data_IF_763013911460
#
_entry.id   IF_763013911460
#
_cell.length_a   1.000
_cell.length_b   1.000
_cell.length_c   1.000
_cell.angle_alpha   90.00
_cell.angle_beta   90.00
_cell.angle_gamma   90.00
#
_symmetry.space_group_name_H-M   'P 1'
#
loop_
_entity.id
_entity.type
_entity.pdbx_description
1 polymer ?
#
# COMPACT_ATOMS: atom_id res chain seq x y z
N UNK A 1 -23.62 -0.77 80.72
CA UNK A 1 -23.23 0.23 79.98
C UNK A 1 -22.05 -0.24 78.57
N UNK A 2 -21.72 -1.32 78.85
CA UNK A 2 -20.75 -1.81 77.80
C UNK A 2 -21.42 -2.18 76.59
N UNK A 3 -22.71 -2.49 76.08
CA UNK A 3 -23.36 -2.90 75.38
C UNK A 3 -23.85 -1.84 74.33
N UNK A 4 -24.04 -0.47 74.51
CA UNK A 4 -24.37 0.26 73.77
C UNK A 4 -23.22 0.95 72.82
N UNK A 5 -22.19 0.84 73.39
CA UNK A 5 -20.38 1.02 72.75
C UNK A 5 -20.60 0.06 71.48
N UNK A 6 -20.63 -0.66 71.80
CA UNK A 6 -20.57 -1.67 70.27
C UNK A 6 -21.13 -1.68 69.85
N UNK A 7 -22.81 -1.45 69.73
CA UNK A 7 -23.81 -1.45 68.69
C UNK A 7 -22.93 0.22 67.46
N UNK A 8 -22.65 1.18 68.56
CA UNK A 8 -22.21 2.25 67.52
C UNK A 8 -20.84 2.20 66.94
N UNK A 9 -20.35 1.22 67.35
CA UNK A 9 -18.66 0.42 66.71
C UNK A 9 -19.29 -0.06 65.65
N UNK A 10 -19.95 -1.01 64.95
CA UNK A 10 -20.58 -1.90 64.30
C UNK A 10 -21.03 -1.16 62.98
N UNK A 11 -21.83 -0.07 63.54
CA UNK A 11 -22.84 0.63 62.11
C UNK A 11 -21.64 1.59 61.37
N UNK A 12 -21.06 2.35 62.25
CA UNK A 12 -19.64 2.69 61.94
C UNK A 12 -18.43 2.15 61.17
N UNK A 13 -18.86 0.85 61.54
CA UNK A 13 -17.70 -0.05 60.72
C UNK A 13 -18.15 -0.21 58.76
N UNK A 14 -19.59 -0.56 59.36
CA UNK A 14 -20.10 -1.05 57.79
C UNK A 14 -20.54 0.11 57.15
N UNK A 15 -20.85 1.45 56.97
CA UNK A 15 -20.86 2.67 56.59
C UNK A 15 -19.29 3.12 55.91
N UNK A 16 -18.70 2.64 56.49
CA UNK A 16 -16.68 2.74 55.92
C UNK A 16 -16.49 2.00 54.90
N UNK A 17 -17.28 0.82 54.60
CA UNK A 17 -16.95 -0.45 54.10
C UNK A 17 -17.99 -0.54 52.77
N UNK A 18 -19.21 0.04 53.19
CA UNK A 18 -19.63 0.30 51.72
C UNK A 18 -19.53 1.58 51.19
N UNK A 19 -18.94 2.75 51.92
CA UNK A 19 -18.18 3.76 51.09
C UNK A 19 -17.18 3.70 49.88
N UNK A 20 -16.46 3.04 50.74
CA UNK A 20 -15.03 2.48 50.23
C UNK A 20 -14.91 1.58 49.05
N UNK A 21 -15.80 0.48 48.64
CA UNK A 21 -16.82 -0.27 47.50
C UNK A 21 -17.19 0.70 46.43
N UNK A 22 -17.59 1.30 46.90
CA UNK A 22 -18.06 2.49 46.27
C UNK A 22 -17.44 3.26 44.90
N UNK A 23 -16.14 3.99 45.90
CA UNK A 23 -14.84 4.51 45.62
C UNK A 23 -14.20 3.66 44.73
N UNK A 24 -13.71 2.36 45.06
CA UNK A 24 -13.23 1.82 44.50
C UNK A 24 -13.48 1.62 43.27
N UNK A 25 -15.12 1.08 43.16
CA UNK A 25 -15.45 0.64 41.62
C UNK A 25 -15.76 1.86 40.46
N UNK A 26 -15.94 3.39 40.98
CA UNK A 26 -15.30 4.35 40.39
C UNK A 26 -14.48 4.49 40.16
N UNK A 27 -13.45 4.27 40.63
CA UNK A 27 -11.62 4.45 40.60
C UNK A 27 -11.38 3.53 39.57
N UNK A 28 -12.39 1.66 39.59
CA UNK A 28 -12.17 0.68 38.65
C UNK A 28 -12.69 1.58 36.93
N UNK A 29 -13.98 1.60 37.18
CA UNK A 29 -14.75 1.99 36.04
C UNK A 29 -14.36 3.41 35.27
N UNK A 30 -13.59 4.38 36.03
CA UNK A 30 -12.53 5.76 35.42
C UNK A 30 -11.20 5.18 35.08
N UNK A 31 -10.59 4.22 35.34
CA UNK A 31 -9.46 3.47 35.00
C UNK A 31 -9.85 2.66 33.83
N UNK A 32 -10.42 1.80 33.90
CA UNK A 32 -11.22 0.93 32.63
C UNK A 32 -11.45 2.24 31.15
N UNK A 33 -12.13 3.04 31.50
CA UNK A 33 -12.45 4.00 30.33
C UNK A 33 -11.60 4.82 29.97
N UNK A 34 -10.50 5.35 30.97
CA UNK A 34 -8.97 5.63 30.67
C UNK A 34 -8.47 4.11 29.78
N UNK A 35 -8.62 3.58 30.10
CA UNK A 35 -7.76 2.20 28.92
C UNK A 35 -8.20 2.01 28.07
N UNK A 36 -9.63 2.13 27.82
CA UNK A 36 -10.17 1.94 26.44
C UNK A 36 -9.69 3.67 26.02
N UNK A 37 -9.46 4.53 26.21
CA UNK A 37 -9.60 5.90 25.58
C UNK A 37 -8.12 5.20 25.47
N UNK A 38 -7.20 5.20 25.80
CA UNK A 38 -5.44 5.21 25.16
C UNK A 38 -5.50 4.10 24.45
N UNK A 39 -6.43 3.00 25.04
CA UNK A 39 -6.02 1.69 23.66
C UNK A 39 -6.29 1.98 22.45
N UNK A 40 -7.59 3.42 22.31
CA UNK A 40 -8.17 2.93 20.86
C UNK A 40 -7.34 3.85 20.03
N UNK A 41 -6.26 4.99 20.27
CA UNK A 41 -5.30 5.71 19.57
C UNK A 41 -4.85 4.57 18.54
N UNK A 42 -4.48 3.14 19.04
CA UNK A 42 -3.20 2.70 18.44
C UNK A 42 -4.26 1.64 17.32
N UNK A 43 -5.95 1.16 17.70
CA UNK A 43 -6.87 0.59 17.11
C UNK A 43 -7.47 1.21 15.83
N UNK A 44 -7.71 2.74 16.39
CA UNK A 44 -8.67 3.71 15.43
C UNK A 44 -7.56 3.61 14.53
N UNK A 45 -6.28 4.45 14.52
CA UNK A 45 -5.47 4.73 13.77
C UNK A 45 -5.56 3.56 12.45
N UNK A 46 -5.04 2.40 13.15
CA UNK A 46 -4.96 1.26 12.38
C UNK A 46 -5.84 1.10 11.20
N UNK A 47 -7.13 0.86 11.80
CA UNK A 47 -8.16 1.09 11.30
C UNK A 47 -8.87 2.47 10.20
N UNK A 48 -8.27 3.54 10.47
CA UNK A 48 -8.30 4.50 9.48
C UNK A 48 -7.51 4.24 8.06
N UNK A 49 -6.10 4.40 8.02
CA UNK A 49 -5.16 3.83 7.53
C UNK A 49 -4.95 2.53 6.49
N UNK A 50 -5.78 1.07 6.98
CA UNK A 50 -6.65 0.27 6.26
C UNK A 50 -7.57 0.53 5.24
N UNK A 51 -8.52 1.24 5.99
CA UNK A 51 -9.60 1.12 5.02
C UNK A 51 -9.00 2.42 4.36
N UNK A 52 -8.61 3.43 4.57
CA UNK A 52 -7.94 4.57 3.40
C UNK A 52 -6.99 3.54 2.47
N UNK A 53 -6.40 2.97 2.51
CA UNK A 53 -5.86 2.08 1.64
C UNK A 53 -6.58 1.12 0.68
N UNK A 54 -7.60 0.43 1.46
CA UNK A 54 -8.78 -0.19 0.76
C UNK A 54 -9.01 0.36 -0.37
N UNK A 55 -10.02 1.61 0.04
CA UNK A 55 -10.32 2.80 -0.84
C UNK A 55 -9.78 3.22 -1.83
N UNK A 56 -8.62 3.60 -1.67
CA UNK A 56 -7.55 3.82 -2.79
C UNK A 56 -7.28 2.93 -3.58
N UNK A 57 -6.85 2.02 -3.43
CA UNK A 57 -6.88 1.03 -4.30
C UNK A 57 -7.56 0.65 -4.83
N UNK A 58 -8.60 0.53 -4.42
CA UNK A 58 -10.45 0.02 -5.31
C UNK A 58 -10.65 1.04 -6.07
N UNK A 59 -10.69 2.46 -5.66
CA UNK A 59 -10.97 3.25 -6.79
C UNK A 59 -9.97 3.24 -7.40
N UNK A 60 -8.94 3.01 -7.47
CA UNK A 60 -7.43 3.07 -8.70
C UNK A 60 -8.13 1.89 -9.50
N UNK A 61 -8.20 0.58 -9.07
CA UNK A 61 -8.45 -0.40 -9.98
C UNK A 61 -9.62 0.35 -10.71
N UNK A 62 -10.74 0.39 -10.05
CA UNK A 62 -12.29 0.26 -10.95
C UNK A 62 -12.45 1.70 -11.86
N UNK A 63 -11.93 2.77 -11.45
CA UNK A 63 -11.93 3.80 -12.12
C UNK A 63 -10.87 4.47 -12.91
N UNK A 64 -9.65 5.00 -12.03
CA UNK A 64 -8.69 5.33 -12.79
C UNK A 64 -7.87 4.91 -13.77
N UNK A 65 -6.92 3.38 -13.35
CA UNK A 65 -7.48 2.53 -14.73
C UNK A 65 -8.18 2.25 -15.91
N UNK A 66 -9.32 2.32 -16.07
CA UNK A 66 -10.07 2.05 -17.27
C UNK A 66 -9.90 3.38 -17.64
N UNK A 67 -9.75 4.67 -17.06
CA UNK A 67 -9.99 5.71 -17.36
C UNK A 67 -8.56 6.37 -17.95
N UNK A 68 -7.30 5.49 -17.94
CA UNK A 68 -5.95 5.85 -18.54
C UNK A 68 -6.32 4.57 -19.75
N UNK A 69 -6.92 3.52 -19.70
CA UNK A 69 -6.78 3.02 -20.97
C UNK A 69 -7.69 3.29 -22.06
N UNK A 70 -8.88 4.37 -21.76
CA UNK A 70 -9.33 5.06 -22.65
C UNK A 70 -8.64 6.16 -23.59
N UNK A 71 -7.49 6.71 -22.59
CA UNK A 71 -7.04 7.79 -22.67
C UNK A 71 -5.90 7.27 -24.08
N UNK A 72 -5.86 8.16 -25.08
CA UNK A 72 -4.42 7.70 -26.20
C UNK A 72 -3.42 8.48 -25.77
N UNK A 73 -3.17 9.43 -24.46
CA UNK A 73 -1.98 10.35 -23.77
C UNK A 73 -0.91 9.49 -23.44
N UNK A 74 -0.18 8.68 -23.87
CA UNK A 74 0.52 7.84 -23.53
C UNK A 74 1.72 8.64 -22.47
N UNK A 75 2.10 9.90 -22.81
CA UNK A 75 3.44 10.39 -21.98
C UNK A 75 2.26 10.46 -20.66
N UNK A 76 0.69 11.21 -20.24
CA UNK A 76 0.11 11.63 -19.27
C UNK A 76 -0.01 10.10 -18.43
N UNK A 77 -0.10 8.47 -19.32
CA UNK A 77 -0.30 7.30 -18.49
C UNK A 77 0.87 6.75 -17.81
N UNK A 78 2.24 7.36 -18.61
CA UNK A 78 3.33 7.32 -18.03
C UNK A 78 3.97 8.01 -17.04
N UNK A 79 3.62 9.33 -16.87
CA UNK A 79 3.81 10.14 -15.89
C UNK A 79 2.75 9.90 -14.59
N UNK A 80 1.55 9.52 -14.92
CA UNK A 80 1.34 8.30 -13.93
C UNK A 80 1.49 7.20 -12.82
N UNK A 81 1.35 6.45 -14.12
CA UNK A 81 2.22 5.25 -13.41
C UNK A 81 3.50 5.31 -12.77
N UNK A 82 4.50 6.09 -13.35
CA UNK A 82 5.49 6.27 -12.74
C UNK A 82 5.24 6.98 -10.96
N UNK A 83 4.34 7.70 -11.09
CA UNK A 83 4.25 8.60 -9.48
C UNK A 83 3.04 7.78 -8.15
N UNK A 84 1.94 7.31 -9.09
CA UNK A 84 0.97 6.61 -8.34
C UNK A 84 1.95 4.89 -7.88
N UNK A 85 2.21 4.47 -8.61
CA UNK A 85 3.02 2.91 -8.23
C UNK A 85 3.52 2.94 -6.72
N UNK A 86 4.77 4.14 -6.49
CA UNK A 86 5.36 4.22 -5.17
C UNK A 86 4.03 4.49 -4.19
N UNK A 87 2.98 5.29 -4.54
CA UNK A 87 2.26 5.78 -3.94
C UNK A 87 1.35 4.19 -2.85
N UNK A 88 0.60 4.05 -4.39
CA UNK A 88 -0.19 2.89 -3.89
C UNK A 88 0.52 1.46 -3.14
N UNK A 89 1.93 1.13 -3.45
CA UNK A 89 2.72 0.65 -2.56
C UNK A 89 2.86 0.78 -1.72
N UNK A 90 2.71 2.04 -0.96
CA UNK A 90 3.08 2.67 0.12
C UNK A 90 1.86 2.41 1.24
N UNK A 91 0.68 1.51 0.78
CA UNK A 91 -0.61 0.89 1.46
C UNK A 91 -0.11 -0.12 1.94
N UNK A 92 0.24 -0.90 0.95
CA UNK A 92 1.08 -2.23 1.49
C UNK A 92 1.31 -2.48 2.88
N UNK A 93 1.90 -1.48 3.32
CA UNK A 93 2.18 -1.29 4.53
C UNK A 93 0.90 -1.38 5.93
N UNK A 94 -0.37 -0.84 5.71
CA UNK A 94 -1.47 -0.56 6.34
C UNK A 94 -2.33 -1.39 5.65
N UNK A 95 -2.30 -1.79 4.47
CA UNK A 95 -3.45 -3.28 4.02
C UNK A 95 -2.90 -3.93 3.38
N UNK A 96 -3.64 -5.16 2.59
CA UNK A 96 -3.03 -6.04 1.80
C UNK A 96 -2.50 -5.17 0.53
N UNK A 97 -1.18 -5.49 0.10
CA UNK A 97 -0.29 -5.72 -0.96
C UNK A 97 -1.34 -5.21 -2.24
N UNK A 98 -1.31 -4.60 -3.11
CA UNK A 98 -1.87 -3.91 -3.98
C UNK A 98 -1.37 -5.05 -5.67
N UNK A 99 -1.13 -6.16 -5.35
CA UNK A 99 -0.45 -7.08 -6.20
C UNK A 99 -0.70 -6.91 -7.81
N UNK A 100 -2.36 -6.82 -7.83
CA UNK A 100 -2.73 -6.63 -9.01
C UNK A 100 -2.04 -5.58 -9.71
N UNK A 101 -2.79 -3.99 -9.49
CA UNK A 101 -1.90 -2.88 -9.71
C UNK A 101 -0.99 -2.39 -9.52
N UNK A 102 -0.14 -3.40 -8.64
CA UNK A 102 1.22 -3.28 -8.57
C UNK A 102 1.85 -3.68 -10.66
N UNK A 103 1.88 -4.85 -10.77
CA UNK A 103 1.93 -5.46 -12.14
C UNK A 103 1.39 -4.63 -13.31
N UNK A 104 0.24 -3.71 -13.24
CA UNK A 104 0.16 -3.09 -14.54
C UNK A 104 0.78 -1.80 -14.42
N UNK A 105 0.87 -1.24 -12.99
CA UNK A 105 1.78 0.02 -12.99
C UNK A 105 3.25 -0.17 -13.44
N UNK A 106 3.73 -1.47 -12.66
CA UNK A 106 4.81 -1.67 -13.19
C UNK A 106 5.48 -2.13 -14.39
N UNK A 107 4.14 -2.51 -15.46
CA UNK A 107 4.29 -3.05 -16.62
C UNK A 107 4.65 -1.88 -17.04
N UNK A 108 3.34 -0.93 -17.08
CA UNK A 108 3.11 0.18 -17.88
C UNK A 108 4.53 1.51 -17.57
N UNK A 109 4.71 1.58 -16.49
CA UNK A 109 6.21 2.46 -16.35
C UNK A 109 7.75 1.46 -16.97
N UNK A 110 7.41 0.56 -16.89
CA UNK A 110 8.55 -0.54 -17.72
C UNK A 110 8.54 -0.35 -19.15
N UNK A 111 7.48 -0.35 -19.89
CA UNK A 111 7.70 0.49 -21.27
C UNK A 111 7.51 1.72 -21.30
N UNK A 112 7.43 2.62 -20.74
CA UNK A 112 7.62 4.00 -21.14
C UNK A 112 8.95 4.30 -20.60
N UNK A 113 9.57 3.48 -20.15
CA UNK A 113 11.58 3.41 -19.65
C UNK A 113 12.28 2.41 -20.92
N UNK A 114 11.39 1.87 -21.54
CA UNK A 114 11.72 1.27 -22.93
C UNK A 114 11.59 2.26 -24.01
N UNK A 115 10.53 3.16 -24.51
CA UNK A 115 10.77 4.34 -25.17
C UNK A 115 11.54 4.91 -24.92
N UNK A 116 12.17 5.66 -23.98
CA UNK A 116 13.46 6.32 -23.62
C UNK A 116 14.16 5.84 -24.13
N UNK A 117 14.25 4.59 -23.81
CA UNK A 117 15.72 3.85 -24.37
C UNK A 117 15.57 3.67 -26.31
N UNK A 118 14.47 3.59 -26.82
CA UNK A 118 14.35 3.69 -28.25
C UNK A 118 14.69 4.66 -29.09
N UNK A 119 14.18 5.98 -28.23
CA UNK A 119 14.69 7.11 -28.49
C UNK A 119 15.68 7.66 -28.68
N UNK A 120 16.83 6.92 -27.29
CA UNK A 120 18.74 6.91 -27.41
C UNK A 120 18.85 6.23 -28.29
N UNK A 121 18.48 5.10 -29.05
CA UNK A 121 18.74 4.18 -29.58
C UNK A 121 18.65 4.83 -31.14
N UNK A 122 17.64 5.76 -31.07
CA UNK A 122 17.38 6.71 -32.44
C UNK A 122 18.49 7.92 -32.84
N UNK A 123 18.72 8.39 -31.62
CA UNK A 123 19.74 8.81 -31.29
C UNK A 123 21.24 8.89 -31.64
N UNK A 124 21.20 7.70 -30.99
CA UNK A 124 22.95 6.58 -31.62
C UNK A 124 22.81 6.30 -32.99
N UNK A 125 21.98 6.12 -33.87
CA UNK A 125 21.88 5.94 -34.84
C UNK A 125 22.38 6.98 -35.61
N UNK A 126 21.49 8.01 -35.61
CA UNK A 126 21.76 9.08 -36.74
C UNK A 126 23.29 9.66 -36.20
N UNK A 127 23.86 9.66 -34.56
CA UNK A 127 25.27 10.12 -34.44
C UNK A 127 26.14 9.09 -35.50
N UNK A 128 25.87 7.47 -35.28
CA UNK A 128 26.81 6.53 -36.24
C UNK A 128 26.59 7.02 -37.51
N UNK A 129 25.50 7.51 -38.44
CA UNK A 129 25.15 7.90 -40.00
C UNK A 129 26.24 9.16 -40.22
N UNK A 130 26.30 10.13 -38.77
CA UNK A 130 26.93 11.29 -38.66
C UNK A 130 28.43 11.10 -38.68
N UNK A 131 29.22 9.69 -38.74
CA UNK A 131 30.11 9.77 -38.05
C UNK A 131 30.65 10.09 -36.78
N UNK A 132 30.18 10.62 -35.77
CA UNK A 132 30.13 11.02 -34.50
C UNK A 132 30.06 9.77 -33.59
N UNK A 133 31.29 9.11 -33.50
CA UNK A 133 31.31 7.55 -32.31
C UNK A 133 31.12 8.18 -31.17
N UNK A 134 31.85 9.93 -30.37
CA UNK A 134 31.36 9.65 -29.39
C UNK A 134 30.23 10.08 -29.10
N UNK A 135 29.44 10.87 -29.74
CA UNK A 135 27.80 11.27 -29.27
C UNK A 135 26.63 9.66 -29.37
N UNK A 136 27.14 8.87 -30.35
CA UNK A 136 26.81 7.46 -30.84
C UNK A 136 26.83 6.65 -29.09
N UNK A 137 28.12 6.46 -29.02
CA UNK A 137 28.40 5.99 -28.03
C UNK A 137 28.04 6.92 -26.78
N UNK A 138 27.61 8.07 -25.87
CA UNK A 138 26.86 8.56 -25.10
C UNK A 138 25.58 8.56 -25.53
N UNK A 139 24.84 7.87 -26.65
CA UNK A 139 23.58 7.41 -27.02
C UNK A 139 23.42 6.45 -26.37
N UNK A 140 24.24 4.99 -26.93
CA UNK A 140 23.70 3.67 -26.37
C UNK A 140 24.23 3.91 -25.39
N UNK A 141 25.30 4.55 -24.33
CA UNK A 141 25.17 4.56 -22.58
C UNK A 141 23.58 5.07 -22.19
N UNK A 142 23.16 5.95 -22.92
CA UNK A 142 21.69 6.38 -22.04
C UNK A 142 20.46 5.20 -22.36
N UNK A 143 20.68 4.63 -23.77
CA UNK A 143 20.38 3.76 -24.27
C UNK A 143 20.24 2.31 -22.92
N UNK A 144 21.19 1.89 -22.81
CA UNK A 144 21.74 0.69 -21.92
C UNK A 144 20.90 1.13 -20.45
N UNK A 145 21.22 2.30 -19.53
CA UNK A 145 20.73 2.78 -18.74
C UNK A 145 19.33 2.68 -18.35
N UNK A 146 18.25 3.32 -19.55
CA UNK A 146 17.46 2.98 -19.99
C UNK A 146 16.36 1.56 -19.92
N UNK A 147 17.11 0.50 -20.44
CA UNK A 147 16.29 -0.60 -21.04
C UNK A 147 16.78 -1.93 -19.37
N UNK A 148 18.34 -0.85 -18.51
CA UNK A 148 18.26 -1.57 -17.09
C UNK A 148 17.28 -1.50 -16.25
N UNK A 149 16.51 0.05 -16.57
CA UNK A 149 15.44 0.74 -15.21
C UNK A 149 13.97 -0.30 -15.98
N UNK A 150 13.61 -0.36 -17.36
CA UNK A 150 12.93 -0.89 -17.72
C UNK A 150 12.93 -2.84 -17.26
N UNK A 151 13.69 -3.10 -17.43
CA UNK A 151 13.80 -4.73 -17.03
C UNK A 151 13.86 -4.61 -15.00
N UNK A 152 14.34 -3.91 -14.39
CA UNK A 152 13.79 -3.59 -13.30
C UNK A 152 12.58 -3.51 -12.82
N UNK A 153 11.69 -2.53 -13.54
CA UNK A 153 10.49 -1.97 -13.22
C UNK A 153 9.45 -3.65 -13.86
N UNK A 154 10.08 -4.07 -14.87
CA UNK A 154 9.28 -5.83 -15.15
C UNK A 154 9.63 -6.38 -14.43
N UNK A 155 10.81 -6.37 -14.22
CA UNK A 155 11.55 -7.89 -12.87
C UNK A 155 9.77 -7.62 -11.29
N UNK A 156 9.55 -6.21 -11.32
CA UNK A 156 8.81 -6.10 -9.91
C UNK A 156 7.68 -6.84 -10.39
N UNK A 157 7.25 -6.05 -11.60
CA UNK A 157 5.93 -6.64 -11.96
C UNK A 157 6.01 -8.09 -11.93
N UNK A 158 7.15 -8.73 -12.62
CA UNK A 158 6.70 -10.17 -12.57
C UNK A 158 6.68 -11.06 -10.86
N UNK A 159 7.43 -10.03 -9.96
CA UNK A 159 7.49 -10.05 -8.44
C UNK A 159 6.10 -10.03 -7.82
N UNK A 160 5.75 -9.37 -8.16
CA UNK A 160 3.68 -8.93 -7.70
C UNK A 160 2.73 -10.02 -8.41
N UNK A 161 2.99 -10.18 -9.90
CA UNK A 161 2.00 -11.17 -10.37
C UNK A 161 2.52 -12.70 -9.60
N UNK A 162 3.54 -13.13 -9.68
CA UNK A 162 3.90 -14.05 -8.85
C UNK A 162 3.25 -14.60 -7.64
N UNK A 163 3.26 -13.20 -6.63
CA UNK A 163 3.25 -13.18 -5.87
C UNK A 163 1.53 -13.21 -5.70
N UNK A 164 0.75 -12.70 -6.41
CA UNK A 164 -0.86 -12.58 -6.47
C UNK A 164 -1.43 -14.03 -7.09
N UNK A 165 -0.65 -14.52 -8.54
CA UNK A 165 -1.17 -16.07 -8.85
C UNK A 165 -0.62 -16.98 -8.58
N UNK A 166 0.65 -16.91 -7.58
CA UNK A 166 1.42 -18.42 -7.62
C UNK A 166 2.51 -18.63 -8.79
N UNK A 167 3.37 -19.43 -8.58
CA UNK A 167 4.53 -19.30 -9.80
C UNK A 167 3.83 -19.98 -10.58
N UNK A 168 3.51 -19.62 -11.86
CA UNK A 168 3.08 -20.68 -13.02
C UNK A 168 3.51 -22.12 -13.75
N UNK A 169 4.91 -22.34 -13.42
CA UNK A 169 5.31 -23.70 -13.25
C UNK A 169 5.13 -24.66 -12.56
N UNK A 170 3.93 -24.34 -11.18
CA UNK A 170 3.95 -25.25 -9.82
C UNK A 170 2.35 -24.95 -9.95
N UNK A 171 1.53 -23.80 -10.58
CA UNK A 171 0.32 -24.02 -10.07
C UNK A 171 -0.04 -24.04 -11.31
N UNK A 172 -1.66 -24.81 -11.27
CA UNK A 172 -2.72 -24.71 -12.82
C UNK A 172 -3.10 -23.58 -13.13
N UNK A 173 -3.47 -23.16 -13.98
CA UNK A 173 -3.92 -21.57 -14.73
C UNK A 173 -4.61 -21.02 -13.66
N UNK A 174 -4.75 -20.10 -13.61
CA UNK A 174 -5.76 -19.21 -12.48
C UNK A 174 -7.06 -18.86 -13.45
N UNK A 175 -7.84 -19.07 -13.05
CA UNK A 175 -9.24 -18.63 -13.31
C UNK A 175 -9.30 -17.08 -13.07
N UNK A 176 -9.94 -16.59 -13.53
CA UNK A 176 -10.12 -15.26 -13.81
C UNK A 176 -11.80 -14.58 -13.60
N UNK A 177 -11.36 -14.45 -12.26
CA UNK A 177 -12.77 -13.77 -11.35
C UNK A 177 -12.90 -12.66 -12.10
N UNK A 178 -12.52 -11.97 -12.43
CA UNK A 178 -12.45 -10.07 -12.84
C UNK A 178 -11.89 -9.17 -14.39
N UNK A 179 -12.26 -8.23 -15.18
CA UNK A 179 -12.24 -7.75 -15.96
C UNK A 179 -10.10 -7.26 -15.55
N UNK A 180 -9.89 -7.05 -14.32
CA UNK A 180 -8.55 -6.78 -13.99
C UNK A 180 -6.92 -8.78 -14.06
N UNK A 181 -8.08 -9.26 -13.61
CA UNK A 181 -7.76 -10.66 -13.63
C UNK A 181 -7.70 -11.65 -15.38
N UNK A 182 -8.38 -10.77 -16.49
CA UNK A 182 -8.40 -10.83 -17.48
C UNK A 182 -7.13 -10.11 -18.55
N UNK A 183 -7.26 -9.06 -17.70
CA UNK A 183 -5.73 -8.05 -18.50
C UNK A 183 -4.51 -8.14 -18.03
N UNK A 184 -3.83 -9.18 -16.69
CA UNK A 184 -2.99 -9.51 -16.34
C UNK A 184 -2.70 -10.88 -15.89
N UNK A 185 -3.49 -11.51 -16.45
CA UNK A 185 -2.89 -13.18 -16.40
C UNK A 185 -2.61 -13.53 -17.26
#
# INVERSE_FOLDING_TARGET
MFEKIKKDTNVMKDFRTSLACGKRLRGFAAAVAASVALSGCGVVNHMIYKTTGDVMQGFSRNHTVPYLMESEDLAMGCAMSEATAPLLMSFGRVTSEPDQLAVMLYLSSGSCAEEQAMEHELAGLAAMHGMDGTAAEDAFIRQKRAHTLAAKRYHRAWQHHNAYYGNPEETECPDFDDDMDEFIG
#
